data_IF_140068699236
#
_entry.id   IF_140068699236
#
_cell.length_a   1.000
_cell.length_b   1.000
_cell.length_c   1.000
_cell.angle_alpha   90.00
_cell.angle_beta   90.00
_cell.angle_gamma   90.00
#
_symmetry.space_group_name_H-M   'P 1'
#
loop_
_entity.id
_entity.type
_entity.pdbx_description
1 polymer ?
#
# COMPACT_ATOMS: atom_id res chain seq x y z
N UNK A 1 -20.55 4.65 31.10
CA UNK A 1 -19.39 4.79 30.75
C UNK A 1 -19.54 4.61 29.21
N UNK A 2 -19.52 5.79 28.16
CA UNK A 2 -19.06 5.35 26.97
C UNK A 2 -18.03 4.71 26.06
N UNK A 3 -18.52 3.41 26.45
CA UNK A 3 -17.29 2.77 25.50
C UNK A 3 -16.87 3.48 24.44
N UNK A 4 -15.76 3.95 23.99
CA UNK A 4 -15.09 4.44 23.45
C UNK A 4 -13.84 3.63 22.56
N UNK A 5 -14.72 2.77 21.30
CA UNK A 5 -13.92 1.59 20.49
C UNK A 5 -12.46 2.37 20.29
N UNK A 6 -11.63 1.43 20.37
CA UNK A 6 -10.38 2.01 20.00
C UNK A 6 -10.37 2.29 18.48
N UNK A 7 -9.29 3.32 17.94
CA UNK A 7 -9.37 4.02 16.72
C UNK A 7 -9.04 2.33 15.79
N UNK A 8 -9.25 2.62 14.66
CA UNK A 8 -8.78 1.28 13.79
C UNK A 8 -7.14 1.46 13.58
N UNK A 9 -6.54 0.35 13.27
CA UNK A 9 -5.10 0.60 13.21
C UNK A 9 -4.17 1.33 12.17
N UNK A 10 -5.26 1.50 11.01
CA UNK A 10 -5.07 2.25 9.65
C UNK A 10 -5.27 3.73 10.43
N UNK A 11 -5.49 4.34 11.60
CA UNK A 11 -5.41 5.28 11.78
C UNK A 11 -4.88 5.64 13.37
N UNK A 12 -4.57 4.68 13.69
CA UNK A 12 -3.27 4.58 15.28
C UNK A 12 -2.06 5.12 14.62
N UNK A 13 -1.60 6.16 14.86
CA UNK A 13 0.14 6.13 15.02
C UNK A 13 0.73 5.33 15.73
N UNK A 14 2.00 4.90 14.61
CA UNK A 14 2.57 3.98 15.14
C UNK A 14 3.67 4.68 16.70
N UNK A 15 3.91 4.32 17.24
CA UNK A 15 4.63 4.67 18.73
C UNK A 15 6.50 4.55 18.99
N UNK A 16 6.26 3.32 18.26
CA UNK A 16 7.33 2.43 18.55
C UNK A 16 8.28 2.70 18.04
N UNK A 17 9.63 3.38 18.26
CA UNK A 17 10.67 3.84 17.53
C UNK A 17 11.34 2.69 16.65
N UNK A 18 11.49 1.91 17.36
CA UNK A 18 12.31 0.80 16.84
C UNK A 18 11.82 0.53 15.36
N UNK A 19 10.27 0.51 15.38
CA UNK A 19 9.89 -0.19 13.66
C UNK A 19 10.53 1.11 12.93
N UNK A 20 11.03 1.73 13.34
CA UNK A 20 11.29 3.12 12.36
C UNK A 20 12.72 3.01 11.46
N UNK A 21 13.29 2.31 12.84
CA UNK A 21 14.90 2.53 12.55
C UNK A 21 15.56 2.09 11.41
N UNK A 22 15.04 1.06 10.74
CA UNK A 22 15.62 0.75 9.30
C UNK A 22 15.80 1.11 8.52
N UNK A 23 14.59 2.48 8.55
CA UNK A 23 14.16 3.32 7.75
C UNK A 23 14.96 4.42 7.71
N UNK A 24 15.16 4.90 8.67
CA UNK A 24 15.73 6.19 9.20
C UNK A 24 17.23 6.42 8.58
N UNK A 25 17.79 4.87 8.53
CA UNK A 25 19.52 5.23 7.71
C UNK A 25 19.11 5.96 6.16
N UNK A 26 17.99 5.47 5.31
CA UNK A 26 17.62 5.79 3.95
C UNK A 26 17.53 6.79 4.03
N UNK A 27 18.06 8.17 3.38
CA UNK A 27 17.71 9.33 3.18
C UNK A 27 16.45 9.82 2.35
N UNK A 28 16.16 8.99 1.81
CA UNK A 28 14.47 8.86 0.93
C UNK A 28 13.38 8.65 2.15
N UNK A 29 13.46 7.81 2.65
CA UNK A 29 12.20 7.04 3.95
C UNK A 29 12.59 7.98 5.07
N UNK A 30 14.02 8.36 5.40
CA UNK A 30 13.57 10.13 6.61
C UNK A 30 13.33 11.07 6.21
N UNK A 31 13.46 11.47 5.05
CA UNK A 31 12.40 12.51 4.25
C UNK A 31 11.04 12.39 4.76
N UNK A 32 11.02 11.59 4.39
CA UNK A 32 9.02 10.91 4.00
C UNK A 32 8.38 10.77 5.29
N UNK A 33 9.40 9.89 6.51
CA UNK A 33 8.96 9.71 7.71
C UNK A 33 9.09 11.24 8.90
N UNK A 34 9.64 11.98 8.06
CA UNK A 34 9.62 13.47 9.05
C UNK A 34 8.25 14.72 7.80
N UNK A 35 8.16 14.38 7.01
CA UNK A 35 7.12 14.69 6.11
C UNK A 35 6.19 14.89 6.66
N UNK A 36 5.41 16.36 7.04
CA UNK A 36 4.73 16.94 7.78
C UNK A 36 2.99 16.31 7.69
N UNK A 37 2.81 16.15 5.96
CA UNK A 37 1.53 15.68 6.08
C UNK A 37 0.86 14.41 6.33
N UNK A 38 1.79 13.90 6.53
CA UNK A 38 2.14 12.18 6.52
C UNK A 38 2.55 11.61 8.18
N UNK A 39 2.20 10.36 8.39
CA UNK A 39 2.57 10.25 9.71
C UNK A 39 2.71 8.14 9.65
N UNK A 40 3.75 7.50 10.69
CA UNK A 40 3.50 6.29 10.74
C UNK A 40 2.21 5.40 10.92
N UNK A 41 2.24 4.76 10.26
CA UNK A 41 1.09 3.60 10.72
C UNK A 41 1.23 2.13 10.90
N UNK A 42 1.47 1.11 11.57
CA UNK A 42 1.19 -0.26 11.45
C UNK A 42 1.03 -0.81 9.76
N UNK A 43 1.64 -1.90 9.12
CA UNK A 43 1.02 -2.00 8.22
C UNK A 43 0.18 -3.27 8.22
N UNK A 44 -1.42 -3.06 8.51
CA UNK A 44 -1.89 -4.12 8.74
C UNK A 44 -1.59 -5.60 8.00
N UNK A 45 -1.52 -6.05 7.07
CA UNK A 45 -0.97 -6.78 6.38
C UNK A 45 0.69 -7.42 6.97
N UNK A 46 1.04 -6.78 7.88
CA UNK A 46 2.14 -7.51 8.76
C UNK A 46 1.87 -7.67 10.16
N UNK A 47 0.81 -8.00 10.05
CA UNK A 47 0.48 -8.55 11.10
C UNK A 47 0.01 -9.74 11.39
N UNK A 48 0.26 -11.07 11.96
CA UNK A 48 0.31 -12.07 11.83
C UNK A 48 -1.02 -12.58 12.53
N UNK A 49 -1.86 -13.45 12.17
CA UNK A 49 -3.48 -13.98 11.98
C UNK A 49 -3.54 -15.30 12.33
N UNK A 50 -3.08 -15.51 13.90
CA UNK A 50 -3.19 -17.12 13.70
C UNK A 50 -3.96 -18.12 13.76
N UNK A 51 -5.88 -17.08 14.29
CA UNK A 51 -6.90 -18.11 14.07
C UNK A 51 -7.24 -17.87 12.97
N UNK A 52 -7.25 -16.60 11.59
CA UNK A 52 -7.69 -16.90 10.33
C UNK A 52 -6.37 -17.59 9.29
N UNK A 53 -5.57 -17.10 9.37
CA UNK A 53 -4.15 -17.67 8.51
C UNK A 53 -4.95 -15.91 7.44
N UNK A 54 -5.55 -14.90 7.65
CA UNK A 54 -5.22 -14.18 6.82
C UNK A 54 -4.29 -13.47 7.30
N UNK A 55 -3.19 -12.82 5.52
CA UNK A 55 -2.49 -11.95 5.65
C UNK A 55 -1.01 -12.98 5.98
N UNK A 56 -1.33 -13.98 5.92
CA UNK A 56 0.02 -15.07 6.00
C UNK A 56 1.00 -15.09 4.97
N UNK A 57 0.73 -14.76 4.05
CA UNK A 57 1.10 -14.17 2.84
C UNK A 57 2.49 -13.18 3.31
N UNK A 58 1.68 -12.00 3.60
CA UNK A 58 2.76 -10.68 3.87
C UNK A 58 3.17 -10.66 5.17
N UNK A 59 2.80 -11.23 6.44
CA UNK A 59 2.71 -11.32 8.05
C UNK A 59 3.98 -12.44 7.83
N UNK A 60 4.13 -13.54 6.78
CA UNK A 60 4.75 -14.66 7.41
C UNK A 60 5.50 -14.98 6.11
N UNK A 61 5.28 -15.41 4.82
CA UNK A 61 5.91 -15.58 3.64
C UNK A 61 6.93 -14.54 2.69
N UNK A 62 6.72 -13.57 2.93
CA UNK A 62 7.46 -12.45 2.73
C UNK A 62 8.11 -11.57 4.09
N UNK A 63 7.74 -11.93 5.40
CA UNK A 63 8.60 -11.56 6.31
C UNK A 63 9.64 -12.33 6.61
N UNK A 64 10.26 -12.83 6.09
CA UNK A 64 12.09 -13.10 6.20
C UNK A 64 12.99 -11.93 6.38
N UNK A 65 14.02 -12.61 6.52
CA UNK A 65 15.37 -11.70 6.23
C UNK A 65 16.18 -11.89 5.04
N UNK A 66 15.39 -12.78 4.36
CA UNK A 66 16.04 -13.13 3.03
C UNK A 66 14.60 -12.68 2.07
N UNK A 67 13.96 -11.97 2.47
CA UNK A 67 12.74 -11.30 1.83
C UNK A 67 12.42 -10.15 1.88
N UNK A 68 11.68 -9.77 2.62
CA UNK A 68 11.13 -8.60 3.25
C UNK A 68 11.90 -8.41 4.88
N UNK A 69 12.65 -8.05 5.32
CA UNK A 69 12.75 -8.19 7.08
C UNK A 69 11.96 -6.98 7.19
N UNK A 70 11.70 -5.76 7.10
CA UNK A 70 10.95 -4.32 7.34
C UNK A 70 10.00 -3.72 6.37
N UNK A 71 9.04 -3.15 6.77
CA UNK A 71 8.06 -2.70 6.08
C UNK A 71 6.88 -2.07 6.88
N UNK A 72 6.84 -0.46 6.28
CA UNK A 72 6.21 0.56 7.23
C UNK A 72 4.96 1.18 6.13
N UNK A 73 3.64 1.57 6.50
CA UNK A 73 3.12 2.32 5.96
C UNK A 73 3.10 4.11 6.18
N UNK A 74 2.85 4.60 5.90
CA UNK A 74 3.03 6.25 6.25
C UNK A 74 1.59 6.36 5.81
N UNK A 75 0.43 7.18 6.24
CA UNK A 75 -1.06 7.70 5.64
C UNK A 75 -0.76 8.77 5.75
N UNK A 76 -1.46 9.43 5.01
CA UNK A 76 -1.60 10.93 5.17
C UNK A 76 -2.64 11.47 6.01
N UNK A 77 -2.42 12.68 6.78
CA UNK A 77 -3.19 13.49 7.98
C UNK A 77 -4.62 13.26 7.12
N UNK A 78 -4.62 13.96 6.13
CA UNK A 78 -5.86 14.41 5.88
C UNK A 78 -6.23 13.84 4.62
N UNK A 79 -7.23 13.30 4.19
CA UNK A 79 -7.76 12.30 3.09
C UNK A 79 -8.53 13.28 1.98
N UNK A 80 -8.60 13.72 0.85
CA UNK A 80 -9.54 14.18 0.04
C UNK A 80 -10.92 13.78 -0.22
N UNK A 81 -11.78 14.29 -0.45
CA UNK A 81 -13.39 13.71 -0.66
C UNK A 81 -12.57 12.89 -1.77
N UNK A 82 -13.49 11.95 -2.52
CA UNK A 82 -13.12 11.14 -3.76
C UNK A 82 -14.18 11.69 -4.73
N UNK A 83 -13.50 12.01 -6.13
CA UNK A 83 -14.24 12.16 -7.00
C UNK A 83 -15.39 11.08 -7.46
N UNK A 84 -16.70 11.44 -8.11
CA UNK A 84 -17.95 10.44 -8.79
C UNK A 84 -17.11 10.40 -9.87
N UNK A 85 -16.46 10.56 -10.33
CA UNK A 85 -15.93 9.84 -11.82
C UNK A 85 -15.21 8.98 -12.07
N UNK A 86 -15.15 8.23 -12.95
CA UNK A 86 -14.53 7.23 -13.92
C UNK A 86 -13.11 8.52 -13.92
N UNK A 87 -11.79 7.44 -13.65
CA UNK A 87 -10.77 8.33 -13.98
C UNK A 87 -10.60 7.58 -15.55
N UNK A 88 -9.41 8.34 -16.38
CA UNK A 88 -9.09 8.01 -17.66
C UNK A 88 -8.05 6.70 -17.31
N UNK A 89 -8.33 5.30 -17.92
CA UNK A 89 -7.80 4.49 -18.01
C UNK A 89 -6.79 4.14 -19.57
N UNK A 90 -5.61 4.30 -19.45
CA UNK A 90 -4.49 4.70 -20.39
C UNK A 90 -4.47 2.93 -20.96
N UNK A 91 -4.40 2.53 -22.46
CA UNK A 91 -4.48 1.84 -23.05
C UNK A 91 -3.78 0.73 -22.55
N UNK A 92 -3.87 -0.80 -22.35
CA UNK A 92 -2.89 -2.22 -21.96
C UNK A 92 -1.60 -1.89 -23.24
N UNK A 93 -1.93 -1.12 -24.66
CA UNK A 93 -0.58 -0.71 -25.68
C UNK A 93 0.23 0.13 -25.40
N UNK A 94 -0.45 1.32 -24.59
CA UNK A 94 -0.02 3.09 -24.23
C UNK A 94 1.81 2.28 -23.85
N UNK A 95 2.57 3.49 -24.20
CA UNK A 95 3.87 2.87 -23.90
C UNK A 95 3.90 3.58 -22.50
N UNK A 96 4.26 2.46 -21.35
CA UNK A 96 4.57 2.36 -20.17
C UNK A 96 5.26 3.62 -19.65
N UNK A 97 6.52 3.93 -20.38
CA UNK A 97 6.95 5.38 -20.35
C UNK A 97 6.11 6.78 -20.21
N UNK A 98 4.99 7.12 -21.04
CA UNK A 98 4.20 7.97 -20.97
C UNK A 98 3.38 8.16 -20.42
N UNK A 99 2.96 6.82 -19.53
CA UNK A 99 2.35 7.71 -18.22
C UNK A 99 3.33 8.99 -17.18
N UNK A 100 2.63 9.78 -16.84
CA UNK A 100 3.10 11.08 -16.06
C UNK A 100 2.96 10.66 -14.59
N UNK A 101 3.37 10.94 -13.40
CA UNK A 101 3.68 10.72 -12.40
C UNK A 101 2.41 11.79 -12.21
N UNK A 102 1.55 11.12 -11.14
CA UNK A 102 0.49 11.92 -10.40
C UNK A 102 1.27 12.85 -9.43
N UNK A 103 0.28 14.43 -10.32
CA UNK A 103 1.22 15.62 -9.31
C UNK A 103 0.42 15.63 -8.12
N UNK A 104 -0.46 14.71 -7.55
CA UNK A 104 -1.73 14.86 -6.19
C UNK A 104 -0.74 14.11 -5.53
N UNK A 105 -0.67 14.69 -4.09
CA UNK A 105 0.18 14.02 -2.69
C UNK A 105 -1.13 12.20 -2.83
N UNK A 106 0.25 11.68 -2.41
CA UNK A 106 -0.45 10.42 -2.42
C UNK A 106 -1.20 9.81 -1.19
N UNK A 107 -2.21 9.01 -1.11
CA UNK A 107 -2.91 8.94 0.46
C UNK A 107 -2.21 8.08 1.66
N UNK A 108 -1.10 6.96 1.25
CA UNK A 108 0.17 6.81 1.68
C UNK A 108 0.71 6.51 1.00
N UNK A 109 2.31 6.33 1.77
CA UNK A 109 3.50 5.76 1.32
C UNK A 109 3.71 4.06 2.01
N UNK A 110 3.78 2.92 1.27
CA UNK A 110 4.80 1.56 1.97
C UNK A 110 5.90 1.88 1.47
N UNK A 111 6.66 1.97 2.37
CA UNK A 111 8.14 1.54 2.54
C UNK A 111 8.48 0.11 3.24
N UNK A 112 9.30 -0.54 1.99
CA UNK A 112 9.93 -1.95 2.02
C UNK A 112 11.36 -1.67 2.07
N UNK A 113 11.62 -2.57 2.81
CA UNK A 113 13.58 -2.62 2.73
C UNK A 113 13.79 -4.44 2.18
N UNK A 114 14.02 -4.61 1.10
CA UNK A 114 14.38 -5.80 -0.01
C UNK A 114 14.87 -6.41 0.29
N UNK A 115 15.08 -7.64 0.56
CA UNK A 115 16.65 -8.47 1.21
C UNK A 115 16.55 -9.46 -0.15
N UNK A 116 17.81 -10.00 -0.37
CA UNK A 116 18.17 -11.10 -1.24
C UNK A 116 18.51 -12.32 -0.26
N UNK A 117 18.60 -13.50 -1.05
CA UNK A 117 18.04 -13.93 -2.62
C UNK A 117 16.94 -14.00 -2.61
N UNK A 118 15.60 -13.88 -1.77
CA UNK A 118 14.26 -14.40 -1.65
C UNK A 118 13.20 -13.11 -2.60
N UNK A 119 13.56 -12.24 -2.98
CA UNK A 119 12.95 -11.43 -4.04
C UNK A 119 13.34 -11.38 -5.45
N UNK A 120 14.52 -12.04 -5.31
CA UNK A 120 15.62 -11.87 -6.81
C UNK A 120 14.49 -12.46 -8.05
N UNK A 121 14.25 -11.91 -9.04
CA UNK A 121 14.00 -12.65 -10.29
C UNK A 121 15.01 -13.07 -11.35
N UNK A 122 16.43 -11.76 -10.91
CA UNK A 122 17.30 -11.86 -11.99
C UNK A 122 18.81 -11.21 -10.73
N UNK A 123 19.96 -11.79 -11.37
CA UNK A 123 21.16 -11.17 -10.03
C UNK A 123 20.92 -9.78 -9.86
N UNK A 124 20.59 -9.20 -8.58
CA UNK A 124 19.98 -8.22 -7.86
C UNK A 124 19.10 -6.92 -8.70
N UNK A 125 18.31 -8.08 -8.69
CA UNK A 125 16.89 -7.45 -9.45
C UNK A 125 15.91 -7.57 -8.94
N UNK A 126 14.47 -7.17 -8.46
CA UNK A 126 13.44 -7.66 -7.56
C UNK A 126 12.65 -8.34 -8.75
N UNK A 127 12.05 -9.40 -8.75
CA UNK A 127 10.87 -10.60 -9.36
C UNK A 127 10.09 -9.66 -9.76
N UNK A 128 9.03 -9.79 -10.92
CA UNK A 128 8.17 -8.43 -11.23
C UNK A 128 7.26 -8.85 -10.28
N UNK A 129 6.91 -10.10 -10.33
CA UNK A 129 5.94 -10.69 -9.22
C UNK A 129 5.77 -10.35 -7.79
N UNK A 130 6.68 -10.07 -7.28
CA UNK A 130 6.95 -9.17 -6.25
C UNK A 130 6.49 -7.75 -5.90
N UNK A 131 7.18 -6.82 -7.38
CA UNK A 131 6.70 -5.67 -7.10
C UNK A 131 5.14 -5.66 -7.28
N UNK A 132 4.80 -6.65 -8.02
CA UNK A 132 3.16 -6.32 -8.36
C UNK A 132 2.28 -6.91 -7.09
N UNK A 133 2.92 -7.43 -5.97
CA UNK A 133 2.24 -8.49 -5.03
C UNK A 133 2.34 -6.77 -4.25
N UNK A 134 3.07 -6.17 -3.71
CA UNK A 134 3.34 -5.02 -3.12
C UNK A 134 2.85 -4.17 -3.31
N UNK A 135 2.77 -3.58 -4.53
CA UNK A 135 1.65 -2.88 -5.35
C UNK A 135 0.17 -2.87 -5.13
N UNK A 136 -0.14 -4.61 -4.91
CA UNK A 136 -1.66 -4.51 -5.13
C UNK A 136 -1.81 -4.69 -3.34
N UNK A 137 -0.92 -4.47 -2.47
CA UNK A 137 -0.87 -4.37 -1.15
C UNK A 137 -1.14 -2.60 -0.56
N UNK A 138 -0.06 -2.04 -0.96
CA UNK A 138 -0.44 -0.58 -1.06
C UNK A 138 -1.55 -0.08 -1.49
N UNK A 139 -2.23 -0.61 -2.91
CA UNK A 139 -3.64 0.35 -3.32
C UNK A 139 -4.73 -0.29 -2.29
N UNK A 140 -4.47 -1.78 -1.74
CA UNK A 140 -5.73 -1.99 -1.10
C UNK A 140 -5.62 -1.26 0.71
N UNK A 141 -4.25 -0.95 1.28
CA UNK A 141 -4.03 -0.17 2.41
C UNK A 141 -4.54 0.99 1.86
N UNK A 142 -4.45 1.88 0.93
CA UNK A 142 -4.94 3.38 0.55
C UNK A 142 -6.59 3.08 0.22
N UNK A 143 -6.96 2.43 -0.31
CA UNK A 143 -8.45 1.70 -0.39
C UNK A 143 -9.21 2.06 0.84
N UNK A 144 -8.49 1.01 1.81
CA UNK A 144 -9.14 0.78 3.11
C UNK A 144 -9.31 2.46 4.10
N UNK A 145 -8.14 3.06 3.62
CA UNK A 145 -8.31 4.53 4.67
C UNK A 145 -9.93 5.33 3.73
N UNK A 146 -10.37 4.97 2.78
CA UNK A 146 -12.03 5.54 2.60
C UNK A 146 -12.57 4.65 2.66
N UNK A 147 -12.65 3.75 2.91
CA UNK A 147 -13.73 2.63 3.47
C UNK A 147 -15.07 2.86 4.99
N UNK A 148 -16.00 2.77 4.71
CA UNK A 148 -16.34 3.34 6.57
C UNK A 148 -15.88 2.08 7.09
N UNK A 149 -15.39 2.23 8.51
CA UNK A 149 -15.52 1.55 9.18
C UNK A 149 -16.69 0.20 9.26
N UNK A 150 -16.24 -0.91 9.73
CA UNK A 150 -17.36 -1.88 9.33
C UNK A 150 -18.63 -1.37 10.53
N UNK A 151 -18.41 -0.59 11.30
CA UNK A 151 -19.59 0.17 11.86
C UNK A 151 -20.99 1.00 11.35
N UNK A 152 -20.40 1.50 9.87
CA UNK A 152 -21.01 2.19 9.61
C UNK A 152 -21.66 1.48 8.53
N UNK A 153 -21.67 0.28 7.92
CA UNK A 153 -22.69 -0.55 7.20
C UNK A 153 -23.64 -0.55 8.28
N UNK A 154 -24.45 0.12 8.03
CA UNK A 154 -26.07 -0.30 9.18
C UNK A 154 -26.92 -1.11 9.04
N UNK A 155 -26.32 -2.32 8.27
CA UNK A 155 -26.78 -3.80 8.58
C UNK A 155 -26.91 -4.18 10.28
N UNK A 156 -27.39 -4.21 10.99
CA UNK A 156 -27.24 -4.76 12.29
C UNK A 156 -26.95 -6.36 12.44
N UNK A 157 -25.20 -6.39 11.78
CA UNK A 157 -24.50 -7.95 11.75
C UNK A 157 -23.99 -7.66 13.15
N UNK A 158 -24.34 -8.33 14.12
CA UNK A 158 -23.65 -8.94 15.10
C UNK A 158 -22.66 -9.89 14.66
N UNK A 159 -21.75 -9.14 13.88
CA UNK A 159 -20.64 -10.35 13.38
C UNK A 159 -19.81 -10.80 14.67
N UNK A 160 -18.79 -12.12 14.02
CA UNK A 160 -17.97 -12.05 15.75
C UNK A 160 -16.75 -11.29 15.28
N UNK A 161 -15.29 -11.03 16.56
CA UNK A 161 -14.65 -10.13 16.57
C UNK A 161 -13.90 -10.17 14.69
N UNK A 162 -13.63 -11.34 14.36
CA UNK A 162 -13.40 -11.65 12.90
C UNK A 162 -14.13 -11.25 11.84
N UNK A 163 -15.07 -10.70 12.16
CA UNK A 163 -15.72 -9.99 10.56
C UNK A 163 -15.45 -8.20 10.91
N UNK A 164 -14.73 -8.13 11.49
CA UNK A 164 -14.20 -6.87 11.71
C UNK A 164 -13.04 -6.35 11.31
N UNK A 165 -12.27 -6.99 10.05
CA UNK A 165 -11.12 -5.97 9.53
C UNK A 165 -11.54 -4.25 9.19
N UNK A 166 -10.30 -3.89 9.16
CA UNK A 166 -10.34 -2.36 8.60
C UNK A 166 -10.55 -2.77 6.83
N UNK A 167 -10.06 -3.58 6.38
CA UNK A 167 -10.27 -3.54 4.82
C UNK A 167 -11.90 -3.91 4.52
N UNK A 168 -12.68 -4.54 5.25
CA UNK A 168 -14.19 -4.87 5.46
C UNK A 168 -13.98 -6.09 4.07
N UNK A 169 -15.38 -5.71 3.46
CA UNK A 169 -15.46 -6.50 1.86
C UNK A 169 -14.74 -5.51 1.04
N UNK A 170 -13.64 -5.73 0.61
CA UNK A 170 -12.75 -4.94 -0.17
C UNK A 170 -12.19 -5.89 -1.24
N UNK A 171 -12.08 -6.27 -2.16
CA UNK A 171 -11.30 -6.83 -3.22
C UNK A 171 -10.56 -6.38 -4.35
N UNK A 172 -9.48 -6.73 -4.78
CA UNK A 172 -9.24 -6.65 -5.89
C UNK A 172 -9.66 -6.94 -7.00
N UNK A 173 -10.43 -6.03 -7.98
CA UNK A 173 -10.99 -6.84 -9.19
C UNK A 173 -9.89 -6.61 -10.35
N UNK A 174 -9.16 -5.63 -10.53
CA UNK A 174 -8.11 -5.53 -11.66
C UNK A 174 -7.23 -5.10 -11.09
N UNK A 175 -5.80 -5.19 -11.51
CA UNK A 175 -4.70 -4.68 -11.70
C UNK A 175 -3.96 -4.68 -12.55
N UNK A 176 -3.27 -3.21 -13.11
CA UNK A 176 -2.59 -3.37 -14.34
C UNK A 176 -1.29 -2.51 -14.44
N UNK A 177 -0.05 -2.96 -14.67
CA UNK A 177 0.85 -3.10 -14.24
C UNK A 177 1.75 -2.23 -15.27
N UNK A 178 2.68 -2.02 -15.11
CA UNK A 178 3.90 -0.95 -16.03
C UNK A 178 4.94 -1.29 -15.71
N UNK A 179 6.26 -1.77 -16.10
CA UNK A 179 7.21 -1.86 -15.56
C UNK A 179 8.12 -1.10 -16.51
N UNK A 180 8.29 0.03 -16.31
CA UNK A 180 9.51 1.13 -16.87
C UNK A 180 11.16 1.28 -16.53
N UNK A 181 11.61 0.34 -15.09
CA UNK A 181 12.70 0.20 -14.64
C UNK A 181 13.07 -0.75 -14.06
N UNK A 182 14.25 -1.45 -14.05
CA UNK A 182 14.63 -2.52 -13.07
C UNK A 182 14.29 -2.13 -11.64
N UNK A 183 13.99 -3.14 -10.97
CA UNK A 183 14.30 -2.34 -9.09
C UNK A 183 15.43 -3.19 -8.75
N UNK A 184 16.05 -2.34 -8.33
CA UNK A 184 18.05 -3.11 -7.39
C UNK A 184 17.42 -3.75 -5.83
N UNK A 185 17.83 -5.08 -6.21
CA UNK A 185 17.96 -5.66 -4.46
C UNK A 185 19.51 -5.86 -4.26
N UNK A 186 19.95 -6.09 -2.78
CA UNK A 186 18.90 -5.18 -1.95
C UNK A 186 19.04 -3.75 -1.55
N UNK A 187 17.47 -3.57 -0.95
CA UNK A 187 17.48 -1.87 -0.88
C UNK A 187 16.46 -1.28 -0.53
N UNK A 188 16.18 0.11 -0.23
CA UNK A 188 14.72 0.27 -0.15
C UNK A 188 13.84 0.64 -1.03
N UNK A 189 12.67 -0.29 -0.80
CA UNK A 189 11.10 0.14 -2.31
C UNK A 189 10.29 0.86 -1.76
N UNK A 190 10.03 2.07 -2.33
CA UNK A 190 8.70 3.09 -1.88
C UNK A 190 7.64 2.93 -2.92
N UNK A 191 6.52 3.09 -2.37
CA UNK A 191 5.46 2.92 -2.92
C UNK A 191 4.67 3.78 -2.60
N UNK A 192 4.46 4.66 -3.90
CA UNK A 192 3.19 5.70 -3.41
C UNK A 192 1.86 4.92 -3.98
N UNK A 193 0.83 5.54 -3.17
CA UNK A 193 -0.40 4.87 -3.47
C UNK A 193 -1.95 6.23 -3.29
N UNK A 194 -2.41 6.22 -4.55
CA UNK A 194 -3.67 7.09 -4.55
C UNK A 194 -4.73 6.67 -4.80
N UNK A 195 -6.12 6.37 -3.82
CA UNK A 195 -7.60 6.23 -4.74
C UNK A 195 -7.69 7.51 -5.57
N UNK A 196 -8.01 7.69 -6.49
CA UNK A 196 -8.05 8.38 -7.27
C UNK A 196 -9.71 8.82 -7.75
N UNK A 197 -10.67 8.03 -7.35
CA UNK A 197 -12.07 8.39 -7.77
C UNK A 197 -12.81 7.57 -7.32
N UNK A 198 -14.23 7.60 -6.61
CA UNK A 198 -14.75 6.19 -6.21
C UNK A 198 -16.31 6.47 -7.18
N UNK A 199 -16.68 5.13 -8.16
CA UNK A 199 -17.83 5.45 -8.65
C UNK A 199 -18.58 4.30 -8.34
N UNK A 200 -19.98 3.99 -7.44
CA UNK A 200 -20.50 3.28 -6.64
C UNK A 200 -19.83 2.18 -6.18
N UNK A 201 -19.73 1.29 -5.81
CA UNK A 201 -18.85 0.27 -5.13
C UNK A 201 -17.45 0.19 -5.51
N UNK A 202 -16.80 1.02 -6.76
CA UNK A 202 -15.87 0.58 -7.60
C UNK A 202 -14.92 1.91 -6.75
N UNK A 203 -13.85 1.49 -6.10
CA UNK A 203 -12.44 2.22 -5.83
C UNK A 203 -11.47 2.47 -7.03
N UNK A 204 -11.17 3.58 -7.64
CA UNK A 204 -9.93 3.50 -9.14
C UNK A 204 -9.01 4.04 -8.19
N UNK A 205 -7.66 3.29 -8.53
CA UNK A 205 -6.66 3.68 -7.68
C UNK A 205 -5.16 3.94 -8.37
N UNK A 206 -4.24 4.81 -8.32
CA UNK A 206 -2.83 4.62 -9.06
C UNK A 206 -1.94 4.46 -8.19
N UNK A 207 -1.01 3.99 -8.46
CA UNK A 207 0.12 3.73 -7.49
C UNK A 207 1.64 3.67 -8.82
N UNK A 208 2.30 3.66 -7.75
CA UNK A 208 3.73 4.36 -8.26
C UNK A 208 5.04 3.51 -7.69
N UNK A 209 5.98 2.78 -8.30
CA UNK A 209 7.00 2.12 -7.43
C UNK A 209 8.17 3.41 -7.33
N UNK A 210 9.04 3.92 -6.64
CA UNK A 210 10.01 4.49 -6.62
C UNK A 210 11.27 3.83 -6.07
N UNK A 211 12.42 3.81 -6.64
CA UNK A 211 13.79 4.09 -6.04
C UNK A 211 14.75 5.15 -6.46
N UNK A 212 15.97 5.10 -5.54
CA UNK A 212 16.69 5.81 -5.68
C UNK A 212 17.58 5.63 -7.10
N UNK A 213 17.72 7.02 -7.76
CA UNK A 213 18.79 6.58 -9.35
C UNK A 213 19.91 6.34 -8.92
N UNK A 214 20.70 5.68 -9.99
CA UNK A 214 21.62 4.88 -9.94
C UNK A 214 22.48 6.26 -10.35
N UNK A 215 22.49 7.00 -11.16
CA UNK A 215 23.20 7.96 -11.68
C UNK A 215 23.56 9.80 -10.70
N UNK A 216 22.10 9.54 -10.19
CA UNK A 216 21.72 10.57 -8.73
C UNK A 216 20.87 10.18 -7.30
N UNK A 217 22.12 9.85 -6.70
CA UNK A 217 20.92 8.86 -5.60
C UNK A 217 19.69 9.83 -4.65
N UNK A 218 20.30 11.22 -4.80
CA UNK A 218 19.62 12.06 -4.37
C UNK A 218 17.86 12.31 -4.91
N UNK A 219 17.90 11.92 -6.20
CA UNK A 219 16.43 11.91 -6.68
C UNK A 219 15.89 10.63 -6.75
N UNK A 220 14.82 10.30 -7.20
CA UNK A 220 14.04 9.08 -6.96
C UNK A 220 13.44 8.98 -8.56
N UNK A 221 13.60 8.00 -9.36
CA UNK A 221 13.14 7.45 -10.47
C UNK A 221 11.72 6.71 -10.21
N UNK A 222 10.72 6.93 -11.00
CA UNK A 222 9.45 6.10 -11.67
C UNK A 222 10.21 4.55 -12.14
N UNK A 223 9.93 3.48 -11.21
CA UNK A 223 10.34 2.05 -11.83
C UNK A 223 9.24 1.25 -12.51
N UNK A 224 8.37 1.25 -11.60
CA UNK A 224 6.87 0.74 -11.61
C UNK A 224 5.85 1.68 -11.78
N UNK A 225 4.56 1.61 -12.76
CA UNK A 225 3.50 2.76 -12.70
C UNK A 225 2.57 1.24 -12.85
N UNK A 226 1.05 1.58 -11.95
CA UNK A 226 0.18 0.90 -11.75
C UNK A 226 -1.14 1.81 -11.77
N UNK A 227 -1.99 0.86 -12.30
CA UNK A 227 -3.71 1.41 -11.94
C UNK A 227 -4.56 0.60 -11.72
N UNK A 228 -5.54 -0.01 -10.94
CA UNK A 228 -6.16 -0.71 -10.34
C UNK A 228 -7.31 -0.23 -9.80
N UNK A 229 -8.43 -1.36 -9.62
CA UNK A 229 -9.85 -1.13 -9.08
C UNK A 229 -9.72 -2.37 -8.02
N UNK A 230 -10.84 -1.83 -7.02
CA UNK A 230 -11.22 -2.45 -5.97
C UNK A 230 -12.33 -2.29 -5.83
N UNK A 231 -13.60 -3.26 -5.79
CA UNK A 231 -14.85 -3.56 -5.39
C UNK A 231 -15.32 -3.36 -3.96
N UNK A 232 -16.15 -2.87 -3.40
CA UNK A 232 -17.07 -3.65 -2.22
C UNK A 232 -17.91 -4.21 -2.80
N UNK A 233 -17.96 -5.47 -1.93
CA UNK A 233 -19.08 -6.75 -2.05
C UNK A 233 -19.71 -5.99 -0.97
N UNK A 234 -21.03 -6.74 -1.01
CA UNK A 234 -22.16 -6.59 -0.46
C UNK A 234 -22.62 -8.19 0.41
N UNK A 235 -22.91 -7.98 1.83
CA UNK A 235 -23.41 -9.46 2.20
C UNK A 235 -24.06 -10.37 1.75
N UNK A 236 -24.90 -10.00 0.43
CA UNK A 236 -25.58 -11.14 -0.19
C UNK A 236 -25.28 -11.49 -1.43
N UNK A 237 -25.25 -12.80 -0.98
CA UNK A 237 -25.34 -14.29 -1.47
C UNK A 237 -26.43 -14.71 -1.05
#
# INVERSE_FOLDING_TARGET
MVDVKPPSIMNAPLTEEASLDSFRSHPHANRLLNHPEYYPIRTWSRLPKPSTGEDGYFAGTLATSITIPHCLTLRRRWLPPLAAARPPWPSPTDDPVSSEPSALPPDIFMLLDLATPGVSGHPSTAHGGIIATCIDEAMSLAVTLYSPPPELDASDHKGSEEDQTPRGKLYTSQLDVRYKRPVAVPGLLIIRAKVVGRVGRKFWVRAQVLQADEENPDQLVVTTDAMAFWLQTTSTL
#
